data_IF_471123810791
#
_entry.id   IF_471123810791
#
_cell.length_a   1.000
_cell.length_b   1.000
_cell.length_c   1.000
_cell.angle_alpha   90.00
_cell.angle_beta   90.00
_cell.angle_gamma   90.00
#
_symmetry.space_group_name_H-M   'P 1'
#
loop_
_entity.id
_entity.type
_entity.pdbx_description
1 polymer ?
#
# COMPACT_ATOMS: atom_id res chain seq x y z
N UNK A 1 3.51 -7.28 -2.30
CA UNK A 1 4.13 -8.93 -1.74
C UNK A 1 3.92 -9.60 -0.79
N UNK A 2 3.46 -9.63 0.50
CA UNK A 2 2.48 -10.46 1.08
C UNK A 2 1.35 -11.13 0.66
N UNK A 3 -0.01 -10.32 0.22
CA UNK A 3 -0.75 -10.89 -0.74
C UNK A 3 -0.12 -11.89 -1.67
N UNK A 4 0.64 -11.67 -2.45
CA UNK A 4 1.20 -12.68 -3.75
C UNK A 4 1.91 -13.63 -2.72
N UNK A 5 2.51 -13.74 -1.87
CA UNK A 5 3.18 -14.80 -1.26
C UNK A 5 1.81 -15.77 -0.89
N UNK A 6 0.94 -15.22 -0.34
CA UNK A 6 -0.23 -15.91 0.42
C UNK A 6 -0.84 -16.48 -1.17
N UNK A 7 -1.43 -16.08 -1.99
CA UNK A 7 -1.41 -16.31 -3.11
C UNK A 7 -0.86 -18.05 -4.04
N UNK A 8 0.63 -17.23 -3.74
CA UNK A 8 1.97 -18.44 -4.49
C UNK A 8 1.44 -19.63 -3.79
N UNK A 9 1.57 -19.42 -2.22
CA UNK A 9 1.46 -20.26 -1.38
C UNK A 9 0.05 -21.24 -1.32
N UNK A 10 -1.12 -20.77 -1.92
CA UNK A 10 -2.22 -21.21 -1.87
C UNK A 10 -2.30 -21.96 -3.68
N UNK A 11 -1.65 -21.27 -4.40
CA UNK A 11 -1.46 -22.52 -5.73
C UNK A 11 0.00 -23.09 -6.15
N UNK A 12 0.21 -23.07 -4.85
CA UNK A 12 1.27 -24.20 -4.66
C UNK A 12 2.54 -23.86 -5.67
N UNK A 13 2.42 -22.37 -6.08
CA UNK A 13 3.85 -22.05 -7.03
C UNK A 13 5.16 -21.32 -6.41
N UNK A 14 6.05 -21.28 -6.81
CA UNK A 14 7.38 -20.49 -5.90
C UNK A 14 6.68 -18.93 -6.49
N UNK A 15 7.44 -18.73 -5.55
CA UNK A 15 7.40 -16.76 -5.64
C UNK A 15 8.82 -15.99 -5.24
N UNK A 16 9.14 -15.45 -5.92
CA UNK A 16 10.39 -14.81 -5.47
C UNK A 16 10.16 -13.31 -5.46
N UNK A 17 10.66 -12.68 -4.50
CA UNK A 17 10.06 -11.43 -4.47
C UNK A 17 12.06 -10.77 -4.37
N UNK A 18 11.96 -9.38 -5.38
CA UNK A 18 12.89 -9.02 -5.44
C UNK A 18 13.14 -7.67 -4.63
N UNK A 19 14.19 -6.79 -3.81
CA UNK A 19 14.57 -5.81 -3.25
C UNK A 19 15.69 -5.15 -3.68
N UNK A 20 15.80 -3.75 -3.80
CA UNK A 20 17.62 -3.15 -3.16
C UNK A 20 17.93 -3.90 -2.05
N UNK A 21 19.55 -3.49 -1.75
CA UNK A 21 20.28 -3.99 -0.53
C UNK A 21 19.08 -3.79 0.83
N UNK A 22 18.88 -4.11 1.44
CA UNK A 22 18.05 -4.05 2.84
C UNK A 22 19.15 -3.65 3.78
N UNK A 23 19.56 -2.45 4.48
CA UNK A 23 20.43 -2.49 5.75
C UNK A 23 20.32 -3.05 6.89
N UNK A 24 21.63 -4.14 7.44
CA UNK A 24 21.07 -5.09 8.23
C UNK A 24 20.62 -4.45 9.95
N UNK A 25 21.07 -2.99 9.95
CA UNK A 25 20.40 -2.60 10.93
C UNK A 25 18.80 -2.72 10.94
N UNK A 26 18.31 -2.47 10.10
CA UNK A 26 16.71 -2.35 9.63
C UNK A 26 15.61 -4.06 10.34
N UNK A 27 16.57 -4.48 9.49
CA UNK A 27 16.13 -6.14 9.67
C UNK A 27 16.20 -6.33 11.21
N UNK A 28 17.73 -6.32 12.34
CA UNK A 28 17.59 -6.03 13.68
C UNK A 28 16.65 -5.79 14.22
N UNK A 29 16.27 -4.90 14.14
CA UNK A 29 15.38 -3.93 14.52
C UNK A 29 14.50 -3.90 14.83
N UNK A 30 13.80 -5.41 13.29
CA UNK A 30 11.83 -5.56 13.12
C UNK A 30 12.59 -7.31 13.17
N UNK A 31 13.06 -7.49 14.20
CA UNK A 31 13.65 -9.32 13.89
C UNK A 31 12.72 -9.84 15.12
N UNK A 32 12.26 -8.88 16.21
CA UNK A 32 11.00 -9.66 17.28
C UNK A 32 9.52 -8.54 16.83
N UNK A 33 9.37 -8.45 15.33
CA UNK A 33 8.01 -7.96 15.11
C UNK A 33 7.42 -8.52 13.88
N UNK A 34 6.40 -9.23 14.19
CA UNK A 34 5.66 -9.83 12.83
C UNK A 34 5.85 -8.69 11.57
N UNK A 35 6.72 -8.58 11.00
CA UNK A 35 6.41 -7.62 9.52
C UNK A 35 5.86 -8.70 8.48
N UNK A 36 5.29 -7.96 7.65
CA UNK A 36 4.41 -8.28 6.32
C UNK A 36 5.82 -9.17 5.57
N UNK A 37 7.50 -8.95 5.91
CA UNK A 37 8.23 -9.81 4.86
C UNK A 37 8.53 -10.96 5.28
N UNK A 38 8.57 -10.71 7.38
CA UNK A 38 8.91 -12.29 7.70
C UNK A 38 7.58 -13.19 7.85
N UNK A 39 6.34 -12.97 7.62
CA UNK A 39 5.16 -13.65 7.04
C UNK A 39 5.51 -14.20 5.75
N UNK A 40 5.61 -13.25 4.64
CA UNK A 40 5.74 -13.81 3.31
C UNK A 40 7.32 -14.76 3.56
N UNK A 41 8.42 -14.56 4.05
CA UNK A 41 8.98 -15.49 3.94
C UNK A 41 8.69 -17.01 4.70
N UNK A 42 7.70 -16.82 5.65
CA UNK A 42 7.35 -18.04 6.32
C UNK A 42 6.35 -18.94 5.22
N UNK A 43 5.47 -18.12 4.48
CA UNK A 43 4.88 -18.91 3.28
C UNK A 43 5.46 -19.22 2.15
N UNK A 44 7.51 -19.80 1.95
CA UNK A 44 7.72 -19.93 0.89
C UNK A 44 8.50 -18.61 0.36
N UNK A 45 7.98 -17.61 0.73
CA UNK A 45 8.51 -16.78 -0.24
C UNK A 45 10.50 -16.28 -0.40
N UNK A 46 11.08 -16.26 -1.42
CA UNK A 46 12.39 -16.59 -1.99
C UNK A 46 12.58 -15.16 -2.01
N UNK A 47 13.27 -14.76 -1.56
CA UNK A 47 13.73 -12.91 -1.42
C UNK A 47 15.43 -13.56 -2.13
N UNK A 48 15.55 -12.41 -3.20
CA UNK A 48 16.70 -12.24 -3.99
C UNK A 48 16.95 -10.34 -3.45
N UNK A 49 18.25 -10.12 -3.61
CA UNK A 49 19.02 -8.84 -3.55
C UNK A 49 19.15 -8.54 -4.61
N UNK A 50 18.81 -7.41 -5.31
CA UNK A 50 19.44 -6.76 -6.89
C UNK A 50 20.56 -5.68 -6.15
N UNK A 51 21.37 -5.45 -7.23
CA UNK A 51 22.13 -3.84 -6.73
C UNK A 51 21.19 -2.67 -7.53
N UNK A 52 21.19 -1.74 -6.32
CA UNK A 52 20.20 -0.42 -6.64
C UNK A 52 20.16 0.03 -8.58
N UNK A 53 21.37 -0.26 -9.03
CA UNK A 53 20.78 0.07 -10.47
C UNK A 53 20.10 -1.35 -11.26
N UNK A 54 20.54 -2.17 -10.71
CA UNK A 54 19.71 -3.56 -11.16
C UNK A 54 18.12 -3.50 -10.61
N UNK A 55 17.63 -3.23 -9.84
CA UNK A 55 16.74 -3.28 -9.27
C UNK A 55 15.77 -1.72 -9.93
N UNK A 56 16.56 -0.59 -10.18
CA UNK A 56 16.14 0.30 -10.36
C UNK A 56 15.46 0.34 -12.14
N UNK A 57 16.20 -0.47 -12.76
CA UNK A 57 16.78 -1.04 -14.02
C UNK A 57 15.19 -2.08 -14.09
N UNK A 58 14.75 -2.90 -13.32
CA UNK A 58 13.70 -3.77 -13.22
C UNK A 58 12.21 -3.46 -13.04
N UNK A 59 12.64 -2.21 -12.00
CA UNK A 59 11.26 -1.20 -11.90
C UNK A 59 11.01 -0.58 -12.34
N UNK A 60 11.50 0.25 -13.46
CA UNK A 60 11.20 1.38 -14.31
C UNK A 60 11.12 0.46 -15.85
N UNK A 61 11.47 -0.34 -16.57
CA UNK A 61 11.25 -0.79 -17.72
C UNK A 61 9.80 -2.02 -17.15
N UNK A 62 10.19 -2.90 -16.01
CA UNK A 62 8.97 -3.97 -16.03
C UNK A 62 9.13 -4.94 -17.12
N UNK A 63 10.75 -5.32 -17.52
CA UNK A 63 11.14 -6.06 -17.97
C UNK A 63 12.04 -7.46 -17.02
N UNK A 64 11.08 -8.33 -17.00
CA UNK A 64 11.58 -9.10 -16.00
C UNK A 64 12.36 -10.29 -16.56
N UNK A 65 12.59 -10.63 -17.98
CA UNK A 65 13.42 -11.58 -18.59
C UNK A 65 14.88 -11.69 -18.55
N UNK A 66 15.05 -11.02 -17.39
CA UNK A 66 16.79 -10.66 -16.81
C UNK A 66 16.73 -11.76 -15.41
N UNK A 67 15.64 -11.88 -14.84
CA UNK A 67 15.51 -12.58 -13.50
C UNK A 67 14.50 -13.42 -14.16
N UNK A 68 13.61 -13.69 -15.10
CA UNK A 68 12.99 -15.24 -15.03
C UNK A 68 13.68 -16.44 -14.41
N UNK A 69 12.97 -17.22 -14.25
CA UNK A 69 13.13 -18.86 -14.01
C UNK A 69 14.21 -19.18 -14.84
N UNK A 70 15.10 -19.90 -14.74
CA UNK A 70 16.04 -20.44 -16.12
C UNK A 70 15.17 -21.94 -16.25
N UNK A 71 14.82 -22.15 -15.48
CA UNK A 71 13.81 -23.70 -15.79
C UNK A 71 12.54 -23.66 -15.77
N UNK A 72 11.89 -22.32 -15.93
CA UNK A 72 10.35 -22.42 -15.90
C UNK A 72 10.20 -21.95 -17.43
N UNK A 73 8.90 -23.09 -17.72
CA UNK A 73 8.16 -23.03 -18.88
C UNK A 73 7.20 -21.94 -18.99
N UNK A 74 7.00 -21.72 -17.24
CA UNK A 74 5.88 -20.51 -17.29
C UNK A 74 6.37 -19.29 -16.51
N UNK A 75 6.12 -18.38 -16.50
CA UNK A 75 6.11 -17.52 -15.13
C UNK A 75 5.80 -15.97 -15.62
N UNK A 76 5.35 -15.18 -14.19
CA UNK A 76 4.70 -13.76 -14.76
C UNK A 76 5.79 -13.10 -13.93
N UNK A 77 6.46 -12.32 -14.25
CA UNK A 77 6.54 -10.68 -13.73
C UNK A 77 5.72 -9.98 -12.95
N UNK A 78 5.52 -9.66 -11.60
CA UNK A 78 4.65 -8.65 -11.06
C UNK A 78 5.16 -7.35 -10.63
N UNK A 79 5.44 -5.98 -11.43
CA UNK A 79 5.74 -4.84 -10.82
C UNK A 79 5.25 -4.75 -9.62
N UNK A 80 5.84 -3.41 -8.83
CA UNK A 80 5.71 -3.13 -7.90
C UNK A 80 4.20 -1.93 -8.03
N UNK A 81 3.19 -2.69 -7.23
CA UNK A 81 2.41 -2.33 -6.86
C UNK A 81 1.08 -2.94 -7.79
N UNK A 82 1.27 -4.12 -8.49
CA UNK A 82 0.60 -4.51 -9.79
C UNK A 82 0.23 -3.71 -10.94
N UNK A 83 1.08 -2.10 -10.77
CA UNK A 83 1.06 -1.55 -11.51
C UNK A 83 0.97 -2.04 -13.46
N UNK A 84 0.09 -2.74 -14.01
CA UNK A 84 -0.24 -3.37 -14.85
C UNK A 84 -1.15 -3.46 -15.63
N UNK A 85 -1.35 -3.08 -16.90
CA UNK A 85 -2.80 -2.63 -17.48
C UNK A 85 -3.69 -3.14 -17.36
N UNK A 86 -3.75 -4.55 -16.70
CA UNK A 86 -4.84 -5.60 -16.54
C UNK A 86 -5.47 -5.19 -15.09
N UNK A 87 -4.55 -4.13 -14.61
CA UNK A 87 -4.92 -4.00 -12.96
C UNK A 87 -6.38 -2.76 -13.66
N UNK A 88 -6.25 -2.00 -14.23
CA UNK A 88 -7.61 -1.12 -15.00
C UNK A 88 -9.12 -1.56 -14.91
N UNK A 89 -9.07 -3.09 -15.03
CA UNK A 89 -10.40 -3.54 -14.86
C UNK A 89 -11.12 -3.81 -14.00
N UNK A 90 -10.21 -4.07 -12.48
CA UNK A 90 -10.75 -4.06 -11.07
C UNK A 90 -11.17 -2.69 -11.07
N UNK A 91 -10.06 -1.72 -11.34
CA UNK A 91 -10.15 -0.43 -10.77
C UNK A 91 -11.80 0.11 -11.52
N UNK A 92 -12.06 -0.08 -12.69
CA UNK A 92 -13.21 0.46 -13.62
C UNK A 92 -14.39 -0.30 -12.70
N UNK A 93 -14.36 -2.07 -12.35
CA UNK A 93 -15.20 -2.41 -11.36
C UNK A 93 -15.79 -1.91 -10.32
N UNK A 94 -14.79 -1.50 -9.61
CA UNK A 94 -14.59 -0.50 -8.82
C UNK A 94 -15.68 0.54 -8.63
N UNK A 95 -15.10 1.82 -9.23
CA UNK A 95 -15.63 2.90 -9.97
C UNK A 95 -16.79 2.48 -9.92
N UNK A 96 -17.55 1.17 -10.60
CA UNK A 96 -18.47 1.51 -11.02
C UNK A 96 -19.72 0.52 -9.83
N UNK A 97 -19.57 -0.05 -9.13
CA UNK A 97 -20.38 -0.87 -7.83
C UNK A 97 -20.32 0.78 -6.41
N UNK A 98 -19.14 1.23 -6.72
CA UNK A 98 -19.16 2.65 -6.06
C UNK A 98 -20.14 3.81 -6.80
N UNK A 99 -20.80 3.92 -7.92
CA UNK A 99 -21.71 4.91 -8.64
C UNK A 99 -22.70 4.16 -8.27
N UNK A 100 -23.25 2.50 -8.64
CA UNK A 100 -23.98 1.64 -8.43
C UNK A 100 -24.53 2.20 -6.71
N UNK A 101 -23.47 1.96 -6.12
CA UNK A 101 -24.08 2.40 -4.52
C UNK A 101 -24.86 3.82 -4.16
N UNK A 102 -24.14 4.25 -5.07
CA UNK A 102 -23.98 6.23 -4.78
C UNK A 102 -25.33 6.33 -5.41
N UNK A 103 -26.35 5.99 -6.27
CA UNK A 103 -27.73 5.98 -7.31
C UNK A 103 -28.62 5.11 -6.50
N UNK A 104 -28.25 4.37 -4.85
CA UNK A 104 -29.23 3.31 -4.58
C UNK A 104 -29.19 4.06 -3.47
N UNK A 105 -28.27 4.25 -3.07
CA UNK A 105 -28.77 4.71 -1.66
C UNK A 105 -28.67 6.54 -1.36
N UNK A 106 -28.20 7.08 -2.45
CA UNK A 106 -28.44 8.49 -2.02
C UNK A 106 -29.55 9.32 -3.05
N UNK A 107 -30.07 8.72 -3.91
CA UNK A 107 -30.88 9.05 -4.99
C UNK A 107 -29.82 10.08 -5.44
N UNK A 108 -28.68 10.41 -5.86
CA UNK A 108 -28.09 11.44 -6.31
C UNK A 108 -26.98 10.43 -7.60
N UNK A 109 -27.33 11.63 -8.80
CA UNK A 109 -26.13 11.08 -9.71
C UNK A 109 -24.72 11.43 -9.43
N UNK A 110 -23.76 10.45 -9.47
CA UNK A 110 -22.26 11.01 -9.12
C UNK A 110 -21.54 11.72 -9.93
N UNK A 111 -20.85 12.82 -9.19
CA UNK A 111 -20.13 14.03 -10.13
C UNK A 111 -18.58 13.08 -10.70
N UNK A 112 -17.92 13.77 -11.34
CA UNK A 112 -16.84 13.30 -12.09
C UNK A 112 -15.80 12.82 -10.51
N UNK A 113 -15.12 11.90 -10.75
CA UNK A 113 -14.06 11.83 -9.93
C UNK A 113 -13.22 12.73 -9.64
N UNK A 114 -12.75 13.20 -8.65
CA UNK A 114 -11.78 14.29 -8.61
C UNK A 114 -10.69 13.84 -7.90
N UNK A 115 -9.12 13.93 -7.89
CA UNK A 115 -8.01 13.40 -7.75
C UNK A 115 -7.62 14.64 -6.51
N UNK A 116 -7.79 14.42 -5.25
CA UNK A 116 -7.19 15.00 -4.63
C UNK A 116 -6.09 15.29 -4.14
N UNK A 117 -4.99 15.98 -4.03
CA UNK A 117 -3.77 16.33 -4.50
C UNK A 117 -3.24 16.39 -2.96
N UNK A 118 -2.37 15.62 -2.40
CA UNK A 118 -1.92 15.66 -1.05
C UNK A 118 -1.65 17.22 -1.08
N UNK A 119 -1.59 17.80 0.29
CA UNK A 119 -0.97 18.96 1.01
C UNK A 119 0.48 18.91 0.66
N UNK A 120 1.16 17.84 0.67
CA UNK A 120 2.68 17.05 0.98
C UNK A 120 2.81 16.04 0.00
N UNK A 121 3.71 16.38 -0.80
CA UNK A 121 3.51 15.28 -1.65
C UNK A 121 4.93 14.19 -0.81
N UNK A 122 4.69 13.03 -0.35
CA UNK A 122 6.14 12.31 0.88
C UNK A 122 5.93 11.06 -0.01
N UNK A 123 6.91 11.03 -0.18
CA UNK A 123 7.58 9.45 -0.32
C UNK A 123 7.60 8.21 0.00
N UNK A 124 7.29 7.12 -0.34
CA UNK A 124 7.05 5.95 -0.08
C UNK A 124 7.24 5.71 1.08
N UNK A 125 6.88 5.33 2.45
CA UNK A 125 7.31 5.05 3.83
C UNK A 125 8.01 5.81 4.49
N UNK A 126 7.61 7.21 3.76
CA UNK A 126 8.24 8.56 4.84
C UNK A 126 7.63 8.79 6.39
N UNK A 127 8.63 8.71 7.73
CA UNK A 127 7.87 9.13 8.60
C UNK A 127 7.53 10.29 8.85
N UNK A 128 6.80 10.90 8.45
CA UNK A 128 5.83 12.43 8.94
C UNK A 128 5.21 12.18 9.73
N UNK A 129 5.33 13.13 11.14
CA UNK A 129 4.88 12.95 12.18
C UNK A 129 3.24 13.02 12.37
N UNK A 130 2.70 14.11 10.96
CA UNK A 130 1.13 14.55 10.82
C UNK A 130 0.61 13.18 10.22
N UNK A 131 1.44 12.02 9.75
CA UNK A 131 0.26 10.76 9.13
C UNK A 131 0.45 10.23 10.57
N UNK A 132 1.50 9.94 11.61
CA UNK A 132 1.09 9.22 12.71
C UNK A 132 -0.32 9.58 13.41
N UNK A 133 -0.04 11.65 12.98
CA UNK A 133 -0.92 11.85 14.20
C UNK A 133 -2.47 11.90 13.88
N UNK A 134 -2.64 11.63 12.73
CA UNK A 134 -4.05 11.26 11.87
C UNK A 134 -4.24 10.14 12.14
N UNK A 135 -3.28 9.03 12.09
CA UNK A 135 -3.84 7.83 12.09
C UNK A 135 -4.65 7.39 13.77
N UNK A 136 -3.56 8.27 15.05
CA UNK A 136 -3.86 8.37 15.83
C UNK A 136 -5.34 8.96 16.45
N UNK A 137 -5.60 10.02 15.70
CA UNK A 137 -6.92 10.75 15.53
C UNK A 137 -8.10 10.04 15.15
N UNK A 138 -7.80 9.30 14.05
CA UNK A 138 -8.66 8.81 13.62
C UNK A 138 -8.98 7.61 14.42
N UNK A 139 -8.32 6.78 14.91
CA UNK A 139 -8.49 5.25 15.87
C UNK A 139 -9.05 5.66 17.07
N UNK A 140 -8.84 6.98 17.59
CA UNK A 140 -9.41 6.81 19.14
C UNK A 140 -10.77 7.88 18.65
N UNK A 141 -10.97 8.50 17.54
CA UNK A 141 -12.48 9.22 17.52
C UNK A 141 -13.41 8.14 16.76
N UNK A 142 -12.85 7.28 16.32
CA UNK A 142 -13.99 6.50 15.13
C UNK A 142 -13.94 5.07 16.04
N UNK A 143 -12.11 4.18 16.08
CA UNK A 143 -11.93 2.82 16.34
C UNK A 143 -11.61 1.84 15.31
N UNK A 144 -11.77 2.90 14.63
CA UNK A 144 -11.21 2.16 13.12
C UNK A 144 -9.53 2.05 12.80
N UNK A 145 -9.22 1.30 12.95
CA UNK A 145 -7.57 1.65 12.47
C UNK A 145 -7.54 1.73 10.79
N UNK A 146 -6.00 2.51 10.84
CA UNK A 146 -5.85 2.20 9.37
C UNK A 146 -4.62 2.53 8.96
N UNK A 147 -3.71 2.22 8.09
CA UNK A 147 -2.28 1.66 7.95
C UNK A 147 -1.75 2.80 7.63
N UNK A 148 -0.28 3.28 8.53
CA UNK A 148 0.65 4.07 8.56
C UNK A 148 1.25 4.53 7.16
N UNK A 149 1.06 4.08 5.98
CA UNK A 149 1.22 4.37 5.05
C UNK A 149 0.18 5.12 3.85
N UNK A 150 -0.41 4.58 3.71
CA UNK A 150 -1.62 4.54 2.74
C UNK A 150 -2.59 5.40 3.21
N UNK A 151 -2.79 4.58 4.17
CA UNK A 151 -4.34 5.18 5.10
C UNK A 151 -4.20 6.20 6.04
N UNK A 152 -3.25 6.89 6.11
CA UNK A 152 -3.45 8.09 7.27
C UNK A 152 -3.10 9.41 6.03
N UNK A 153 -2.12 9.22 4.72
CA UNK A 153 -2.44 9.52 3.81
C UNK A 153 -3.05 10.40 3.17
N UNK A 154 -4.20 9.31 2.81
CA UNK A 154 -5.82 9.65 2.47
C UNK A 154 -6.50 10.41 2.95
N UNK A 155 -6.66 10.20 4.77
CA UNK A 155 -7.09 10.90 5.56
C UNK A 155 -6.65 12.08 5.67
N UNK A 156 -4.83 12.36 5.78
CA UNK A 156 -4.46 13.76 6.17
C UNK A 156 -4.96 14.71 4.59
N UNK A 157 -5.34 14.11 3.22
CA UNK A 157 -5.33 14.81 2.18
C UNK A 157 -6.82 14.85 2.22
N UNK A 158 -7.48 13.99 2.42
CA UNK A 158 -9.02 14.10 2.23
C UNK A 158 -9.82 15.25 3.38
N UNK A 159 -9.10 15.33 4.67
CA UNK A 159 -9.15 16.39 6.03
C UNK A 159 -8.75 17.91 5.59
N UNK A 160 -7.66 17.60 4.81
CA UNK A 160 -7.01 19.18 4.47
C UNK A 160 -7.97 19.71 3.21
N UNK A 161 -8.18 18.97 2.27
CA UNK A 161 -9.08 19.21 0.98
C UNK A 161 -9.91 19.97 1.50
N UNK A 162 -11.06 19.32 2.74
CA UNK A 162 -12.04 19.73 3.29
C UNK A 162 -12.03 20.64 3.93
N UNK A 163 -11.09 21.04 4.93
CA UNK A 163 -10.96 22.10 5.38
C UNK A 163 -10.74 23.56 4.09
N UNK A 164 -10.28 23.42 3.47
CA UNK A 164 -9.85 24.49 1.71
C UNK A 164 -11.27 24.76 1.72
N UNK A 165 -12.14 23.53 1.01
CA UNK A 165 -13.44 24.00 0.51
C UNK A 165 -14.74 24.36 1.68
N UNK A 166 -14.88 24.53 2.63
CA UNK A 166 -15.28 24.91 3.59
C UNK A 166 -17.21 24.50 3.02
N UNK A 167 -16.67 23.04 2.81
CA UNK A 167 -18.43 23.28 2.28
C UNK A 167 -17.98 21.49 2.35
N UNK A 168 -19.12 20.90 3.07
CA UNK A 168 -19.47 19.78 3.67
C UNK A 168 -21.18 19.80 3.58
N UNK A 169 -21.45 20.69 3.70
CA UNK A 169 -23.42 20.68 4.00
C UNK A 169 -23.95 20.42 2.47
N UNK A 170 -24.63 18.65 3.31
CA UNK A 170 -25.41 18.22 2.12
C UNK A 170 -24.72 16.48 1.76
N UNK A 171 -23.39 16.56 1.92
CA UNK A 171 -22.28 15.74 1.63
C UNK A 171 -22.18 14.79 2.46
N UNK A 172 -22.20 13.24 1.86
CA UNK A 172 -21.66 11.99 2.47
C UNK A 172 -20.61 11.71 1.93
N UNK A 173 -19.50 11.28 2.75
CA UNK A 173 -18.19 11.11 2.37
C UNK A 173 -18.28 9.11 2.68
N UNK A 174 -18.27 8.66 1.62
CA UNK A 174 -17.32 6.99 1.66
C UNK A 174 -15.97 6.91 1.48
N UNK A 175 -15.06 6.70 2.43
CA UNK A 175 -14.05 5.47 2.76
C UNK A 175 -13.86 4.57 2.12
N UNK A 176 -13.14 4.18 1.38
CA UNK A 176 -12.59 2.51 1.02
C UNK A 176 -11.73 2.08 1.45
N UNK A 177 -11.17 1.72 2.67
CA UNK A 177 -10.17 1.08 3.47
C UNK A 177 -9.43 -0.06 2.62
N UNK A 178 -7.97 -0.06 2.41
CA UNK A 178 -7.92 -0.59 1.37
C UNK A 178 -6.99 -1.64 2.11
N UNK A 179 -6.81 -2.06 3.21
CA UNK A 179 -6.18 -2.88 4.22
C UNK A 179 -4.75 -2.11 4.57
N UNK A 180 -3.74 -3.02 4.54
CA UNK A 180 -2.32 -2.35 4.98
C UNK A 180 -2.05 -2.66 6.58
N UNK A 181 -2.86 -2.59 7.38
CA UNK A 181 -2.59 -2.80 8.79
C UNK A 181 -1.49 -3.39 9.01
N UNK A 182 -1.67 -4.66 8.80
CA UNK A 182 -0.20 -5.85 9.10
C UNK A 182 0.96 -4.95 9.01
N UNK A 183 1.19 -4.16 8.41
CA UNK A 183 2.21 -3.11 8.13
C UNK A 183 2.67 -2.05 9.32
N UNK A 184 1.94 -2.18 10.25
CA UNK A 184 1.74 -1.24 11.23
C UNK A 184 2.66 -0.92 12.29
N UNK A 185 2.67 -2.15 13.21
CA UNK A 185 3.68 -2.37 13.79
C UNK A 185 5.09 -2.36 13.68
N UNK A 186 5.56 -2.45 12.67
CA UNK A 186 6.57 -2.41 11.74
C UNK A 186 7.11 -0.90 11.32
N UNK A 187 5.80 -0.13 11.17
CA UNK A 187 5.97 1.30 10.59
C UNK A 187 6.25 1.93 12.19
N UNK A 188 5.50 1.53 13.39
CA UNK A 188 5.04 2.38 14.56
C UNK A 188 6.53 2.06 15.40
N UNK A 189 7.62 0.69 14.88
CA UNK A 189 8.74 1.18 15.43
C UNK A 189 9.58 1.80 14.30
N UNK A 190 9.39 2.23 14.01
CA UNK A 190 10.30 2.92 12.87
C UNK A 190 10.05 4.36 13.62
N UNK A 191 8.63 4.49 13.77
CA UNK A 191 8.61 6.12 14.61
C UNK A 191 9.28 6.34 15.85
N UNK A 192 8.85 5.16 16.92
CA UNK A 192 9.65 5.58 18.00
C UNK A 192 10.64 5.35 17.75
N UNK A 193 11.97 4.87 16.94
CA UNK A 193 13.30 5.45 16.74
C UNK A 193 13.33 6.41 16.35
N UNK A 194 13.09 6.93 15.58
CA UNK A 194 12.89 8.74 14.53
C UNK A 194 13.20 9.48 15.70
N UNK A 195 11.56 9.44 16.28
CA UNK A 195 11.39 10.38 17.27
C UNK A 195 11.46 10.25 18.63
N UNK A 196 12.40 9.18 19.10
CA UNK A 196 12.83 8.56 20.74
C UNK A 196 11.14 8.76 21.38
N UNK A 197 10.30 7.91 20.84
CA UNK A 197 8.82 8.15 21.83
C UNK A 197 9.12 6.61 22.68
#
# INVERSE_FOLDING_TARGET
MLAVAQLAQQKQVPFTYFTKPVPAQLMDRTKDIQTNFSLAKALGMQHVTLSENQYDVLADTHDFSPVAPPNATTWLGVPQGVAVPEAELGIRRLAHELNEYAETYANVRPSPLRVLEPRKRVAFGTLWRPLMDVHAEVLEDTGVEIDLVYGCLAWDTMLHALHLLQSFEGREVVYVHCGGLSGNASQLERYRNKYKL
#
